data_IF_137902887992
#
_entry.id   IF_137902887992
#
_cell.length_a   1.000
_cell.length_b   1.000
_cell.length_c   1.000
_cell.angle_alpha   90.00
_cell.angle_beta   90.00
_cell.angle_gamma   90.00
#
_symmetry.space_group_name_H-M   'P 1'
#
loop_
_entity.id
_entity.type
_entity.pdbx_description
1 polymer ?
#
# COMPACT_ATOMS: atom_id res chain seq x y z
N UNK A 1 18.47 -4.33 -9.99
CA UNK A 1 17.79 -2.72 -9.47
C UNK A 1 17.31 -2.53 -8.37
N UNK A 2 17.53 -1.59 -7.84
CA UNK A 2 16.78 -0.77 -6.48
C UNK A 2 15.42 -0.43 -7.06
N UNK A 3 14.60 -0.63 -5.89
CA UNK A 3 13.20 -0.40 -6.72
C UNK A 3 12.68 0.93 -5.15
N UNK A 4 11.25 1.05 -5.13
CA UNK A 4 11.04 1.56 -3.73
C UNK A 4 10.64 0.71 -2.75
N UNK A 5 10.17 -0.36 -3.03
CA UNK A 5 9.97 -1.63 -1.70
C UNK A 5 11.12 -1.61 -0.69
N UNK A 6 12.10 -1.19 -1.59
CA UNK A 6 13.20 -1.84 -0.77
C UNK A 6 14.17 -0.09 -0.34
N UNK A 7 13.73 0.73 -1.03
CA UNK A 7 14.32 1.70 -0.60
C UNK A 7 13.51 2.76 0.58
N UNK A 8 12.10 2.16 0.74
CA UNK A 8 11.53 2.23 2.11
C UNK A 8 11.48 1.17 2.90
N UNK A 9 12.31 0.41 2.63
CA UNK A 9 12.51 -1.02 3.70
C UNK A 9 11.47 -1.46 3.68
N UNK A 10 10.01 -1.90 2.83
CA UNK A 10 8.75 -2.39 3.23
C UNK A 10 8.96 -3.94 3.18
N UNK A 11 8.08 -4.40 4.12
CA UNK A 11 8.51 -5.60 4.75
C UNK A 11 7.18 -6.49 4.31
N UNK A 12 6.60 -7.43 3.66
CA UNK A 12 5.28 -8.49 3.37
C UNK A 12 5.16 -9.07 4.44
N UNK A 13 4.03 -8.62 5.85
CA UNK A 13 4.34 -9.16 7.00
C UNK A 13 2.90 -10.86 6.78
N UNK A 14 2.20 -10.13 5.64
CA UNK A 14 1.06 -10.95 5.63
C UNK A 14 0.42 -10.97 4.41
N UNK A 15 0.26 -11.95 3.95
CA UNK A 15 -0.19 -12.37 2.03
C UNK A 15 -1.62 -13.62 2.22
N UNK A 16 -2.90 -13.54 1.68
CA UNK A 16 -3.29 -14.17 1.38
C UNK A 16 -4.35 -13.74 0.37
N UNK A 17 -5.06 -14.25 -0.45
CA UNK A 17 -6.61 -13.97 -1.45
C UNK A 17 -7.38 -13.05 -0.66
N UNK A 18 -7.29 -11.73 -1.07
CA UNK A 18 -8.10 -10.83 -0.94
C UNK A 18 -7.85 -9.49 0.11
N UNK A 19 -6.58 -10.23 0.77
CA UNK A 19 -6.07 -9.59 2.38
C UNK A 19 -4.22 -9.69 2.06
N UNK A 20 -3.89 -8.70 2.31
CA UNK A 20 -2.35 -8.28 2.53
C UNK A 20 -1.97 -7.06 3.37
N UNK A 21 -1.14 -7.24 4.20
CA UNK A 21 -0.29 -6.44 5.30
C UNK A 21 1.15 -6.21 5.04
N UNK A 22 1.15 -5.05 4.66
CA UNK A 22 2.77 -4.61 5.01
C UNK A 22 3.12 -3.38 5.46
N UNK A 23 4.66 -3.37 5.79
CA UNK A 23 4.93 -2.14 6.78
C UNK A 23 5.92 -1.87 6.43
N UNK A 24 6.56 -0.96 6.92
CA UNK A 24 7.68 0.13 6.77
C UNK A 24 7.82 0.97 8.06
N UNK A 25 9.44 0.99 8.42
CA UNK A 25 9.57 1.84 9.58
C UNK A 25 9.71 3.28 9.03
N UNK A 26 9.45 3.87 10.07
CA UNK A 26 9.39 5.38 9.76
C UNK A 26 10.61 6.15 10.02
N UNK A 27 11.97 5.66 8.98
CA UNK A 27 13.13 6.28 8.62
C UNK A 27 12.82 7.75 8.54
N UNK A 28 14.46 8.41 8.56
CA UNK A 28 14.42 10.04 7.62
C UNK A 28 13.80 9.93 5.96
N UNK A 29 14.19 8.75 5.90
CA UNK A 29 14.07 8.56 4.12
C UNK A 29 12.57 9.00 3.69
N UNK A 30 11.42 8.56 4.27
CA UNK A 30 10.08 8.99 4.40
C UNK A 30 9.18 9.85 5.19
N UNK A 31 10.22 11.04 5.66
CA UNK A 31 9.77 11.99 6.43
C UNK A 31 9.73 12.90 5.43
N UNK A 32 8.54 14.21 5.68
CA UNK A 32 8.88 15.29 4.83
C UNK A 32 9.43 16.17 6.41
N UNK A 33 9.79 17.63 5.58
CA UNK A 33 10.88 18.41 6.13
C UNK A 33 10.49 18.82 7.60
N UNK A 34 9.17 18.91 8.32
CA UNK A 34 9.30 19.09 9.36
C UNK A 34 9.58 18.22 10.58
N UNK A 35 9.81 16.77 10.26
CA UNK A 35 10.36 15.31 10.32
C UNK A 35 9.14 14.53 11.00
N UNK A 36 7.94 14.97 10.08
CA UNK A 36 6.62 13.77 10.56
C UNK A 36 6.72 13.16 9.11
N UNK A 37 6.17 11.56 9.46
CA UNK A 37 6.15 10.61 8.12
C UNK A 37 5.41 11.63 6.62
N UNK A 38 6.25 11.37 5.51
CA UNK A 38 5.24 12.32 4.38
C UNK A 38 4.36 11.62 4.23
N UNK A 39 3.16 12.15 3.75
CA UNK A 39 1.96 11.30 3.22
C UNK A 39 1.81 10.69 1.96
N UNK A 40 2.72 10.86 0.92
CA UNK A 40 2.92 10.74 -0.40
C UNK A 40 3.82 8.76 0.53
N UNK A 41 4.33 9.19 0.89
CA UNK A 41 4.99 7.84 1.65
C UNK A 41 4.25 6.80 2.29
N UNK A 42 3.14 7.62 3.13
CA UNK A 42 2.05 6.59 3.45
C UNK A 42 0.89 5.63 2.32
N UNK A 43 1.14 6.71 0.82
CA UNK A 43 0.12 6.09 -0.22
C UNK A 43 1.11 5.49 -1.18
N UNK A 44 2.28 5.60 -1.24
CA UNK A 44 3.15 4.31 -1.41
C UNK A 44 3.18 3.21 -0.92
N UNK A 45 2.62 2.99 0.46
CA UNK A 45 2.92 2.20 1.43
C UNK A 45 1.48 1.06 0.95
N UNK A 46 0.52 1.86 0.85
CA UNK A 46 -0.49 1.69 0.60
C UNK A 46 -0.95 1.37 -0.88
N UNK A 47 -0.79 1.84 -1.54
CA UNK A 47 -0.53 1.61 -3.63
C UNK A 47 0.25 0.16 -3.64
N UNK A 48 1.71 0.01 -2.42
CA UNK A 48 2.02 -1.29 -2.40
C UNK A 48 1.24 -2.58 -2.11
N UNK A 49 0.85 -2.48 -1.37
CA UNK A 49 0.13 -3.18 -0.88
C UNK A 49 -1.25 -3.48 -1.77
N UNK A 50 -1.99 -2.88 -2.43
CA UNK A 50 -2.91 -3.26 -3.33
C UNK A 50 -2.44 -3.96 -4.53
N UNK A 51 -1.51 -3.23 -5.10
CA UNK A 51 -0.90 -3.97 -6.39
C UNK A 51 -0.12 -5.55 -6.02
N UNK A 52 0.49 -5.61 -4.58
CA UNK A 52 1.15 -6.77 -4.16
C UNK A 52 -0.11 -8.11 -4.49
N UNK A 53 -1.62 -7.42 -3.45
CA UNK A 53 -2.64 -8.24 -3.01
C UNK A 53 -3.30 -8.57 -5.02
N UNK A 54 -3.25 -7.44 -5.68
CA UNK A 54 -3.95 -7.55 -7.05
C UNK A 54 -3.00 -8.75 -7.39
N UNK A 55 -2.05 -8.69 -8.28
CA UNK A 55 -0.93 -9.35 -8.50
C UNK A 55 -0.86 -11.22 -7.88
N UNK A 56 -1.57 -11.42 -7.00
CA UNK A 56 -1.59 -12.37 -6.17
C UNK A 56 -3.01 -13.05 -6.51
N UNK A 57 -3.65 -12.14 -7.17
CA UNK A 57 -5.02 -13.03 -7.28
C UNK A 57 -5.40 -12.92 -9.28
N UNK A 58 -4.47 -12.77 -9.92
CA UNK A 58 -4.54 -12.68 -11.31
C UNK A 58 -3.11 -13.94 -12.15
N UNK A 59 -3.22 -14.34 -13.16
CA UNK A 59 -2.21 -14.71 -13.65
C UNK A 59 -1.27 -13.71 -14.43
N UNK A 60 0.39 -13.57 -13.30
CA UNK A 60 0.98 -12.51 -14.17
C UNK A 60 1.79 -12.96 -15.08
N UNK A 61 1.51 -13.91 -15.99
CA UNK A 61 1.91 -14.37 -17.11
C UNK A 61 1.56 -13.96 -18.07
N UNK A 62 0.01 -13.35 -17.62
CA UNK A 62 -1.02 -12.67 -18.59
C UNK A 62 -1.59 -11.37 -18.26
N UNK A 63 -1.16 -11.35 -17.40
CA UNK A 63 -1.42 -9.69 -16.78
C UNK A 63 -0.83 -9.16 -15.83
N UNK A 64 -0.83 -7.59 -15.75
CA UNK A 64 0.15 -6.98 -14.89
C UNK A 64 -1.07 -5.46 -14.14
N UNK A 65 -0.86 -5.73 -12.93
CA UNK A 65 -1.64 -4.88 -12.24
C UNK A 65 -1.28 -3.52 -11.96
N UNK A 66 -2.07 -2.42 -12.68
CA UNK A 66 -1.49 -1.36 -12.27
C UNK A 66 -2.32 -0.27 -11.68
N UNK A 67 -1.64 0.40 -10.70
CA UNK A 67 -2.24 1.29 -9.81
C UNK A 67 -3.11 2.45 -10.97
N UNK A 68 -3.85 2.59 -10.46
CA UNK A 68 -4.86 3.57 -11.27
C UNK A 68 -5.54 4.57 -10.84
N UNK A 69 -5.82 4.48 -9.60
CA UNK A 69 -6.67 5.58 -8.84
C UNK A 69 -6.05 5.57 -7.01
N UNK A 70 -5.22 6.45 -6.35
CA UNK A 70 -5.47 6.11 -4.84
C UNK A 70 -5.96 7.64 -4.22
N UNK A 71 -7.13 7.52 -3.29
CA UNK A 71 -7.33 8.80 -2.03
C UNK A 71 -7.23 8.07 -1.42
N UNK A 72 -6.78 9.29 -0.39
CA UNK A 72 -6.24 9.21 1.04
C UNK A 72 -6.75 9.91 1.72
N UNK A 73 -6.87 10.04 3.22
CA UNK A 73 -7.03 10.80 4.20
C UNK A 73 -5.95 10.47 5.20
N UNK A 74 -4.91 11.60 5.39
CA UNK A 74 -4.24 11.63 6.78
C UNK A 74 -5.35 11.63 8.29
N UNK A 75 -5.36 10.77 9.01
CA UNK A 75 -5.65 11.34 10.23
C UNK A 75 -4.40 11.79 11.45
N UNK A 76 -3.67 11.33 11.54
CA UNK A 76 -2.66 11.22 12.45
C UNK A 76 -1.23 11.33 11.74
N UNK A 77 -0.45 12.01 12.48
CA UNK A 77 1.24 11.82 12.21
C UNK A 77 2.33 11.19 12.60
N UNK A 78 2.77 10.63 11.85
CA UNK A 78 3.64 9.85 12.43
C UNK A 78 5.43 10.20 12.93
N UNK A 79 6.18 10.09 13.95
CA UNK A 79 7.66 10.72 13.91
C UNK A 79 8.44 9.35 14.00
N UNK A 80 8.36 7.99 14.39
CA UNK A 80 8.79 7.09 14.56
C UNK A 80 8.23 5.74 14.74
N UNK A 81 8.92 4.95 14.92
CA UNK A 81 8.26 3.24 14.58
C UNK A 81 8.23 3.02 13.55
N UNK A 82 7.06 2.20 13.42
CA UNK A 82 6.21 1.15 12.01
C UNK A 82 4.93 1.57 11.55
N UNK A 83 4.82 1.77 10.86
CA UNK A 83 3.27 2.23 10.06
C UNK A 83 3.07 0.77 9.48
N UNK A 84 1.95 0.08 9.45
CA UNK A 84 1.34 -1.04 8.82
C UNK A 84 -0.12 -0.84 7.92
N UNK A 85 0.23 -1.21 7.23
CA UNK A 85 -0.99 -1.52 5.62
C UNK A 85 -1.62 -2.31 5.97
N UNK A 86 -3.05 -2.36 5.80
CA UNK A 86 -3.22 -3.37 5.45
C UNK A 86 -4.71 -3.22 4.93
N UNK A 87 -4.76 -3.89 3.55
CA UNK A 87 -5.47 -4.27 2.30
C UNK A 87 -6.60 -4.65 2.22
N UNK A 88 -7.59 -4.47 2.06
CA UNK A 88 -8.76 -5.73 2.23
C UNK A 88 -9.45 -5.19 0.63
N UNK A 89 -9.48 -6.41 -0.16
CA UNK A 89 -10.66 -6.18 -1.63
C UNK A 89 -11.96 -6.01 -1.50
N UNK A 90 -12.43 -4.95 -1.67
CA UNK A 90 -13.71 -4.79 -1.82
C UNK A 90 -14.81 -4.98 -3.30
N UNK A 91 -13.89 -5.26 -4.23
CA UNK A 91 -14.47 -5.14 -5.57
C UNK A 91 -13.29 -6.35 -6.21
N UNK A 92 -13.57 -7.00 -6.73
CA UNK A 92 -12.66 -8.00 -7.40
C UNK A 92 -13.44 -7.94 -9.17
N UNK A 93 -13.17 -6.96 -10.07
CA UNK A 93 -13.91 -7.63 -11.34
C UNK A 93 -12.53 -7.75 -12.27
N UNK A 94 -13.26 -7.77 -13.48
CA UNK A 94 -12.74 -8.34 -14.18
C UNK A 94 -11.21 -7.68 -15.08
N UNK A 95 -11.50 -6.19 -15.11
CA UNK A 95 -10.84 -5.54 -15.42
C UNK A 95 -9.85 -4.26 -14.52
N UNK A 96 -10.37 -4.81 -12.76
CA UNK A 96 -10.31 -3.54 -12.20
C UNK A 96 -10.46 -4.50 -10.44
N UNK A 97 -9.57 -4.40 -9.84
CA UNK A 97 -9.91 -3.99 -8.39
C UNK A 97 -9.81 -3.33 -7.33
N UNK A 98 -10.77 -2.69 -6.62
CA UNK A 98 -11.20 -2.02 -5.98
C UNK A 98 -10.41 -1.97 -4.10
N UNK A 99 -9.86 -1.79 -3.63
CA UNK A 99 -9.44 -1.74 -2.54
C UNK A 99 -9.69 -0.87 -1.15
N UNK A 100 -10.00 -1.48 0.04
CA UNK A 100 -10.31 -0.32 1.16
C UNK A 100 -8.65 -1.21 2.04
N UNK A 101 -7.88 0.39 2.25
CA UNK A 101 -6.45 0.06 3.25
C UNK A 101 -6.68 1.20 4.38
N UNK A 102 -6.36 0.57 5.64
CA UNK A 102 -5.99 1.28 6.78
C UNK A 102 -4.63 1.11 6.88
N UNK A 103 -3.92 2.50 7.61
CA UNK A 103 -2.64 2.28 7.56
C UNK A 103 -2.18 2.85 9.10
N UNK A 104 -2.16 1.97 10.26
CA UNK A 104 -1.76 2.33 11.63
C UNK A 104 -0.49 2.42 11.97
N UNK A 105 -0.08 3.16 13.29
CA UNK A 105 0.58 2.58 14.07
C UNK A 105 1.20 1.82 14.87
N UNK A 106 2.02 1.99 15.70
CA UNK A 106 2.77 0.74 16.20
C UNK A 106 1.38 0.74 17.96
N UNK A 107 0.85 1.66 17.90
CA UNK A 107 -0.17 1.66 19.35
C UNK A 107 -1.72 1.23 18.53
N UNK A 108 -1.71 1.28 17.56
CA UNK A 108 -2.44 0.76 16.79
C UNK A 108 -3.48 2.04 16.38
N UNK A 109 -3.02 3.45 16.52
CA UNK A 109 -3.81 4.53 16.27
C UNK A 109 -3.97 4.26 14.44
N UNK A 110 -4.81 4.90 13.87
CA UNK A 110 -5.31 5.43 12.46
C UNK A 110 -4.41 6.43 11.84
N UNK A 111 -3.45 6.20 11.21
CA UNK A 111 -2.73 7.18 10.39
C UNK A 111 -3.21 7.97 9.29
N UNK A 112 -3.81 6.84 8.48
CA UNK A 112 -4.31 7.07 6.92
C UNK A 112 -5.33 6.24 7.05
N UNK A 113 -6.93 6.45 6.29
CA UNK A 113 -7.24 5.79 5.47
C UNK A 113 -7.49 6.18 4.15
N UNK A 114 -7.45 5.06 3.31
CA UNK A 114 -7.44 5.20 1.81
C UNK A 114 -8.28 4.30 1.10
N UNK A 115 -8.65 4.47 0.28
CA UNK A 115 -9.10 3.59 -1.08
C UNK A 115 -8.04 3.87 -2.32
N UNK A 116 -7.49 2.22 -3.25
CA UNK A 116 -7.21 2.76 -4.25
C UNK A 116 -7.79 1.25 -5.29
N UNK A 117 -8.26 2.18 -6.39
CA UNK A 117 -8.32 1.11 -8.18
C UNK A 117 -6.86 0.63 -8.74
N UNK A 118 -7.02 -0.67 -8.49
CA UNK A 118 -5.52 -1.05 -9.68
C UNK A 118 -6.77 -2.02 -11.10
N UNK A 119 -6.07 -1.14 -12.25
CA UNK A 119 -6.34 -1.97 -13.43
C UNK A 119 -5.77 -3.19 -12.96
N UNK A 120 -6.30 -4.57 -14.27
CA UNK A 120 -5.59 -5.20 -14.47
C UNK A 120 -5.57 -5.67 -16.05
N UNK A 121 -4.63 -5.47 -16.61
CA UNK A 121 -4.54 -5.17 -17.89
C UNK A 121 -3.62 -6.43 -18.53
N UNK A 122 -3.87 -6.80 -19.60
CA UNK A 122 -2.97 -7.80 -20.14
C UNK A 122 -1.80 -7.48 -20.60
N UNK A 123 -1.19 -8.33 -20.75
CA UNK A 123 0.28 -8.21 -21.04
C UNK A 123 0.34 -8.02 -22.54
N UNK A 124 1.04 -7.78 -23.50
CA UNK A 124 1.41 -7.70 -24.82
C UNK A 124 2.06 -8.97 -25.19
#
# INVERSE_FOLDING_TARGET
MTHLLEIFEMSIDHQEDGLVVISMPVTDKVKQPFGYLHGGASIALGETACSLGSANLIDTTKFIPLGLEMNANHIHSAKDGRVTATAEIIHRGKSTHVWDIKIKNDKEQLITVMRGTVAIKPLK
#
